data_IF_533588279251
#
_entry.id   IF_533588279251
#
_cell.length_a   1.000
_cell.length_b   1.000
_cell.length_c   1.000
_cell.angle_alpha   90.00
_cell.angle_beta   90.00
_cell.angle_gamma   90.00
#
_symmetry.space_group_name_H-M   'P 1'
#
loop_
_entity.id
_entity.type
_entity.pdbx_description
1 polymer ?
#
# COMPACT_ATOMS: atom_id res chain seq x y z
N UNK A 1 -3.30 1.77 18.11
CA UNK A 1 -4.58 2.68 17.70
C UNK A 1 -4.74 1.68 16.33
N UNK A 2 -5.75 1.34 15.90
CA UNK A 2 -6.17 1.05 14.59
C UNK A 2 -6.75 2.50 13.98
N UNK A 3 -5.97 2.67 12.77
CA UNK A 3 -6.88 3.72 12.02
C UNK A 3 -8.17 2.73 11.52
N UNK A 4 -9.32 4.04 11.46
CA UNK A 4 -10.52 3.12 10.63
C UNK A 4 -10.43 4.29 10.07
N UNK A 5 -9.90 4.38 7.90
CA UNK A 5 -10.60 5.09 7.34
C UNK A 5 -12.53 4.98 6.94
N UNK A 6 -13.03 6.46 7.08
CA UNK A 6 -13.88 6.05 5.93
C UNK A 6 -14.15 5.59 4.95
N UNK A 7 -15.16 5.60 4.55
CA UNK A 7 -15.45 4.08 3.14
C UNK A 7 -15.29 4.78 1.85
N UNK A 8 -15.82 6.42 1.83
CA UNK A 8 -15.36 6.86 0.67
C UNK A 8 -13.57 7.56 0.77
N UNK A 9 -13.30 7.64 1.73
CA UNK A 9 -12.02 7.56 1.45
C UNK A 9 -11.19 6.43 1.50
N UNK A 10 -11.36 5.53 1.62
CA UNK A 10 -10.53 4.09 1.09
C UNK A 10 -11.04 3.90 -0.17
N UNK A 11 -12.40 4.29 -1.07
CA UNK A 11 -12.74 3.92 -2.48
C UNK A 11 -11.21 5.01 -3.63
N UNK A 12 -11.09 5.99 -2.45
CA UNK A 12 -10.65 7.17 -3.37
C UNK A 12 -9.14 6.62 -2.97
N UNK A 13 -8.80 6.38 -2.04
CA UNK A 13 -6.95 5.30 -2.15
C UNK A 13 -7.23 4.61 -3.07
N UNK A 14 -8.37 3.66 -3.56
CA UNK A 14 -7.39 2.36 -4.13
C UNK A 14 -7.72 3.06 -5.56
N UNK A 15 -8.47 3.62 -5.62
CA UNK A 15 -8.94 4.21 -7.63
C UNK A 15 -7.27 5.46 -7.86
N UNK A 16 -6.61 5.96 -6.76
CA UNK A 16 -5.35 6.54 -6.66
C UNK A 16 -4.33 5.79 -7.21
N UNK A 17 -4.19 4.48 -6.39
CA UNK A 17 -3.48 2.67 -6.26
C UNK A 17 -3.55 2.37 -7.81
N UNK A 18 -4.62 2.38 -8.32
CA UNK A 18 -4.92 1.89 -9.20
C UNK A 18 -4.91 2.62 -10.96
N UNK A 19 -4.75 3.62 -10.70
CA UNK A 19 -4.02 4.92 -11.95
C UNK A 19 -2.67 4.70 -11.62
N UNK A 20 -2.03 4.82 -10.24
CA UNK A 20 -0.38 4.45 -10.26
C UNK A 20 0.02 3.68 -10.95
N UNK A 21 -0.46 2.12 -10.77
CA UNK A 21 0.25 1.20 -11.20
C UNK A 21 -0.47 1.15 -12.66
N UNK A 22 -1.39 1.75 -13.38
CA UNK A 22 -1.60 1.50 -14.91
C UNK A 22 -0.39 2.61 -15.75
N UNK A 23 -0.36 3.40 -15.07
CA UNK A 23 0.70 4.95 -15.27
C UNK A 23 2.16 4.68 -15.38
N UNK A 24 2.17 3.50 -14.30
CA UNK A 24 3.93 3.51 -13.87
C UNK A 24 4.16 1.79 -14.53
N UNK A 25 3.57 0.92 -14.67
CA UNK A 25 3.90 -0.71 -15.17
C UNK A 25 4.15 -1.31 -14.20
N UNK A 26 3.97 -0.37 -12.73
CA UNK A 26 4.85 -1.31 -11.98
C UNK A 26 4.68 -2.40 -11.77
N UNK A 27 5.54 -3.40 -10.73
CA UNK A 27 4.92 -4.86 -10.68
C UNK A 27 4.18 -4.96 -9.67
N UNK A 28 4.06 -4.18 -8.29
CA UNK A 28 3.55 -4.09 -7.52
C UNK A 28 2.95 -2.23 -6.61
N UNK A 29 2.27 -1.81 -6.23
CA UNK A 29 2.81 -0.32 -5.67
C UNK A 29 2.11 -0.75 -4.14
N UNK A 30 2.62 -0.17 -3.18
CA UNK A 30 2.18 -0.35 -1.54
C UNK A 30 2.18 0.90 -1.24
N UNK A 31 0.54 1.07 -0.21
CA UNK A 31 0.55 2.19 0.67
C UNK A 31 0.69 2.04 2.31
N UNK A 32 1.89 2.49 3.02
CA UNK A 32 2.14 2.20 4.59
C UNK A 32 1.94 3.41 5.39
N UNK A 33 1.55 3.22 6.14
CA UNK A 33 1.68 4.63 7.48
C UNK A 33 3.08 4.54 7.73
N UNK A 34 3.83 5.36 8.24
CA UNK A 34 5.18 5.56 8.96
C UNK A 34 5.33 4.89 9.76
N UNK A 35 4.70 3.69 10.68
CA UNK A 35 4.33 3.21 11.86
C UNK A 35 5.11 1.49 11.03
N UNK A 36 5.46 1.63 9.40
CA UNK A 36 5.02 0.33 8.93
C UNK A 36 3.93 -0.60 8.53
N UNK A 37 2.55 -0.04 9.25
CA UNK A 37 1.19 -0.76 9.12
C UNK A 37 0.89 -0.26 7.55
N UNK A 38 0.97 -1.66 6.69
CA UNK A 38 0.04 -1.60 5.19
C UNK A 38 -1.47 -0.99 5.42
N UNK A 39 -1.36 -0.37 4.47
CA UNK A 39 -2.88 0.59 4.19
C UNK A 39 -3.52 -0.54 3.28
N UNK A 40 -2.69 -0.32 2.12
CA UNK A 40 -3.25 -0.78 0.57
C UNK A 40 -2.10 -1.49 -0.24
N UNK A 41 -2.72 -1.84 -1.15
CA UNK A 41 -1.54 -2.19 -2.34
C UNK A 41 -2.13 -3.21 -3.96
N UNK A 42 -1.52 -2.59 -4.51
CA UNK A 42 -2.05 -3.04 -5.94
C UNK A 42 -0.45 -3.86 -6.93
N UNK A 43 -1.55 -4.60 -7.75
CA UNK A 43 -0.59 -5.14 -8.29
C UNK A 43 -0.38 -6.53 -8.15
N UNK A 44 0.58 -7.75 -8.77
CA UNK A 44 0.97 -9.16 -8.38
C UNK A 44 2.27 -8.87 -7.46
N UNK A 45 1.63 -9.55 -5.97
CA UNK A 45 3.00 -9.78 -5.00
C UNK A 45 3.16 -11.16 -4.47
N UNK A 46 3.42 -11.63 -5.90
CA UNK A 46 4.01 -13.20 -6.15
C UNK A 46 5.17 -13.61 -5.29
N UNK A 47 5.62 -14.26 -4.04
CA UNK A 47 6.42 -14.65 -3.05
C UNK A 47 7.05 -13.44 -2.86
N UNK A 48 6.19 -12.19 -2.08
CA UNK A 48 6.83 -11.45 -0.91
C UNK A 48 5.54 -11.15 -0.35
N UNK A 49 6.00 -10.99 1.38
CA UNK A 49 4.83 -10.56 2.15
C UNK A 49 4.60 -8.54 1.86
N UNK A 50 3.58 -8.21 1.46
CA UNK A 50 3.57 -7.01 1.37
C UNK A 50 3.39 -6.40 3.10
N UNK A 51 3.37 -6.79 4.08
CA UNK A 51 3.07 -6.65 5.79
C UNK A 51 4.57 -6.43 5.57
N UNK A 52 5.59 -7.35 5.46
CA UNK A 52 6.35 -7.30 6.09
C UNK A 52 7.60 -6.11 5.20
N UNK A 53 7.65 -6.16 3.36
CA UNK A 53 7.79 -5.14 3.10
C UNK A 53 7.69 -3.51 3.71
N UNK A 54 6.31 -3.42 4.15
CA UNK A 54 6.19 -2.53 4.74
C UNK A 54 6.25 -1.81 6.25
N UNK A 55 6.51 -2.58 7.11
CA UNK A 55 7.53 -2.74 8.07
C UNK A 55 9.04 -2.42 7.60
N UNK A 56 9.47 -3.20 6.66
CA UNK A 56 10.78 -2.65 6.24
C UNK A 56 11.03 -1.71 5.58
N UNK A 57 10.15 -0.53 4.67
CA UNK A 57 10.23 0.31 4.36
C UNK A 57 10.09 1.32 5.54
N UNK A 58 9.10 1.32 6.50
CA UNK A 58 9.03 1.75 7.40
C UNK A 58 10.50 1.87 8.80
N UNK A 59 11.19 0.72 8.45
CA UNK A 59 12.41 0.74 9.65
C UNK A 59 13.09 1.64 8.81
N UNK A 60 13.71 2.79 9.43
CA UNK A 60 14.34 3.34 8.97
C UNK A 60 15.73 3.25 9.86
N UNK A 61 16.73 2.94 9.29
CA UNK A 61 18.38 2.15 10.05
C UNK A 61 18.97 3.82 9.95
#
# INVERSE_FOLDING_TARGET
MSLSLPEELAEQIEHILAELYYETEAECILLADISGQLISTQGQMTGIDPVLIAALAAGNV
#
